data_IF_890548932356
#
_entry.id   IF_890548932356
#
_cell.length_a   1.000
_cell.length_b   1.000
_cell.length_c   1.000
_cell.angle_alpha   90.00
_cell.angle_beta   90.00
_cell.angle_gamma   90.00
#
_symmetry.space_group_name_H-M   'P 1'
#
loop_
_entity.id
_entity.type
_entity.pdbx_description
1 polymer ?
#
# COMPACT_ATOMS: atom_id res chain seq x y z
N UNK A 1 69.50 21.83 -47.55
CA UNK A 1 69.36 21.76 -46.32
C UNK A 1 68.15 22.16 -45.92
N UNK A 2 66.66 21.32 -46.32
CA UNK A 2 65.99 20.58 -45.34
C UNK A 2 65.22 21.25 -44.83
N UNK A 3 63.91 20.73 -44.43
CA UNK A 3 62.79 21.20 -44.47
C UNK A 3 62.13 22.07 -43.15
N UNK A 4 61.44 22.91 -42.93
CA UNK A 4 60.07 21.94 -42.16
C UNK A 4 58.44 22.62 -42.79
N UNK A 5 57.67 21.03 -42.70
CA UNK A 5 55.78 21.78 -43.30
C UNK A 5 55.80 21.94 -41.64
N UNK A 6 55.18 23.22 -41.69
CA UNK A 6 53.97 22.99 -40.55
C UNK A 6 53.03 22.18 -40.42
N UNK A 7 53.13 21.25 -39.75
CA UNK A 7 51.77 20.38 -39.26
C UNK A 7 51.11 20.92 -38.43
N UNK A 8 49.72 20.82 -38.86
CA UNK A 8 48.33 21.35 -38.34
C UNK A 8 48.02 20.58 -37.14
N UNK A 9 48.55 21.26 -35.88
CA UNK A 9 47.88 20.79 -34.77
C UNK A 9 46.89 21.54 -33.99
N UNK A 10 45.66 20.75 -34.43
CA UNK A 10 44.46 21.17 -34.26
C UNK A 10 44.34 20.83 -32.64
N UNK A 11 44.69 22.18 -32.11
CA UNK A 11 44.48 21.78 -30.34
C UNK A 11 42.95 21.79 -30.32
N UNK A 12 42.81 20.60 -29.78
CA UNK A 12 41.88 19.86 -29.64
C UNK A 12 41.75 20.67 -27.92
N UNK A 13 40.80 21.68 -27.75
CA UNK A 13 40.66 21.94 -26.32
C UNK A 13 40.25 20.66 -25.24
N UNK A 14 40.56 20.57 -24.51
CA UNK A 14 40.39 19.42 -23.03
C UNK A 14 39.07 20.14 -23.15
N UNK A 15 38.25 19.20 -23.36
CA UNK A 15 36.90 19.06 -23.10
C UNK A 15 36.82 18.16 -21.26
N UNK A 16 37.46 19.69 -20.68
CA UNK A 16 37.95 19.42 -19.45
C UNK A 16 36.66 18.40 -18.73
N UNK A 17 37.40 17.42 -18.21
CA UNK A 17 37.13 16.10 -17.45
C UNK A 17 36.08 16.62 -16.17
N UNK A 18 35.47 17.78 -16.01
CA UNK A 18 35.03 19.11 -14.96
C UNK A 18 33.95 18.92 -15.46
N UNK A 19 33.61 19.14 -16.57
CA UNK A 19 31.85 19.12 -17.17
C UNK A 19 31.45 18.36 -17.22
N UNK A 20 32.16 16.41 -17.60
CA UNK A 20 31.71 15.39 -17.41
C UNK A 20 31.18 15.10 -16.09
N UNK A 21 32.44 15.50 -15.08
CA UNK A 21 31.77 15.68 -13.68
C UNK A 21 30.63 16.11 -13.46
N UNK A 22 31.03 17.39 -13.19
CA UNK A 22 29.63 18.07 -13.19
C UNK A 22 27.87 17.34 -13.74
N UNK A 23 28.25 17.24 -14.67
CA UNK A 23 26.85 16.56 -15.62
C UNK A 23 26.53 15.15 -14.53
N UNK A 24 27.64 14.74 -14.69
CA UNK A 24 27.14 13.23 -13.52
C UNK A 24 26.73 13.71 -12.22
N UNK A 25 27.52 14.26 -11.79
CA UNK A 25 26.55 14.97 -10.11
C UNK A 25 25.08 15.41 -10.38
N UNK A 26 25.30 16.30 -11.18
CA UNK A 26 23.90 16.78 -11.83
C UNK A 26 22.63 14.87 -11.87
N UNK A 27 23.32 14.26 -12.76
CA UNK A 27 22.51 13.27 -12.97
C UNK A 27 22.14 12.57 -11.77
N UNK A 28 23.51 12.21 -10.66
CA UNK A 28 23.41 10.98 -9.41
C UNK A 28 22.32 11.98 -8.45
N UNK A 29 22.10 13.47 -8.57
CA UNK A 29 20.62 14.23 -7.47
C UNK A 29 19.71 14.05 -8.26
N UNK A 30 19.08 14.48 -9.47
CA UNK A 30 17.86 13.91 -10.12
C UNK A 30 17.32 12.60 -9.63
N UNK A 31 18.54 11.26 -10.25
CA UNK A 31 17.81 10.03 -9.70
C UNK A 31 17.78 9.95 -8.13
N UNK A 32 18.79 10.58 -7.42
CA UNK A 32 18.52 10.49 -5.93
C UNK A 32 17.22 11.00 -5.57
N UNK A 33 16.76 12.67 -5.94
CA UNK A 33 15.32 13.01 -6.15
C UNK A 33 14.09 12.01 -6.27
N UNK A 34 14.23 11.14 -7.77
CA UNK A 34 13.28 10.71 -8.34
C UNK A 34 13.45 9.48 -7.04
N UNK A 35 14.25 8.60 -6.78
CA UNK A 35 14.45 7.31 -5.96
C UNK A 35 13.35 8.08 -4.38
N UNK A 36 14.07 8.86 -3.84
CA UNK A 36 13.62 10.12 -2.65
C UNK A 36 11.89 9.65 -2.99
N UNK A 37 11.47 10.44 -3.75
CA UNK A 37 10.02 10.68 -3.79
C UNK A 37 9.15 9.40 -4.25
N UNK A 38 10.01 8.22 -4.72
CA UNK A 38 9.21 7.04 -5.38
C UNK A 38 9.03 6.35 -3.58
N UNK A 39 10.27 6.61 -2.69
CA UNK A 39 10.05 6.00 -1.36
C UNK A 39 8.69 6.59 -0.76
N UNK A 40 8.60 7.80 -0.67
CA UNK A 40 8.04 8.69 -0.27
C UNK A 40 5.88 8.44 -0.65
N UNK A 41 6.47 7.83 -1.78
CA UNK A 41 4.81 7.93 -1.99
C UNK A 41 4.64 6.32 -1.72
N UNK A 42 5.51 5.37 -2.27
CA UNK A 42 5.32 3.90 -1.94
C UNK A 42 5.21 3.53 -0.41
N UNK A 43 5.99 4.01 0.59
CA UNK A 43 5.94 3.92 2.13
C UNK A 43 4.27 3.54 2.75
N UNK A 44 3.54 5.04 2.44
CA UNK A 44 2.11 4.85 3.07
C UNK A 44 1.31 3.79 2.46
N UNK A 45 1.46 4.13 1.63
CA UNK A 45 0.48 2.78 0.23
C UNK A 45 0.72 1.07 0.96
N UNK A 46 1.90 1.09 1.23
CA UNK A 46 2.45 -0.51 1.79
C UNK A 46 2.08 -0.64 3.06
N UNK A 47 2.55 0.44 3.86
CA UNK A 47 1.53 0.05 5.22
C UNK A 47 0.43 -0.33 5.27
N UNK A 48 -0.15 0.63 4.66
CA UNK A 48 -1.75 0.16 4.09
C UNK A 48 -2.51 -0.53 3.57
N UNK A 49 -1.27 -1.15 2.91
CA UNK A 49 -1.83 -2.71 2.26
C UNK A 49 -1.75 -3.92 2.86
N UNK A 50 -0.59 -3.42 4.14
CA UNK A 50 -0.13 -4.45 5.07
C UNK A 50 -1.07 -4.29 6.63
N UNK A 51 -1.58 -3.57 6.34
CA UNK A 51 -2.70 -3.11 7.77
C UNK A 51 -4.49 -3.52 7.06
N UNK A 52 -4.16 -3.39 5.66
CA UNK A 52 -5.70 -3.91 5.25
C UNK A 52 -5.80 -5.56 5.67
N UNK A 53 -4.48 -6.21 4.74
CA UNK A 53 -4.02 -7.74 4.67
C UNK A 53 -4.17 -8.31 6.38
N UNK A 54 -3.73 -7.73 7.32
CA UNK A 54 -3.68 -7.79 9.28
C UNK A 54 -5.59 -8.28 8.96
N UNK A 55 -6.11 -6.70 8.70
CA UNK A 55 -7.27 -6.88 9.16
C UNK A 55 -8.04 -8.00 8.75
N UNK A 56 -8.08 -8.12 7.14
CA UNK A 56 -9.10 -9.05 6.55
C UNK A 56 -8.75 -10.37 6.84
N UNK A 57 -7.32 -10.54 7.02
CA UNK A 57 -6.85 -12.28 7.44
C UNK A 57 -7.90 -12.68 8.99
N UNK A 58 -8.04 -11.45 9.40
CA UNK A 58 -8.20 -11.72 11.11
C UNK A 58 -9.81 -11.82 11.40
N UNK A 59 -10.32 -10.95 10.12
CA UNK A 59 -12.00 -11.16 9.85
C UNK A 59 -11.89 -12.41 9.23
N UNK A 60 -11.13 -12.69 8.65
CA UNK A 60 -11.72 -14.28 8.33
C UNK A 60 -11.78 -15.62 8.59
N UNK A 61 -10.59 -15.70 9.69
CA UNK A 61 -10.57 -16.50 10.77
C UNK A 61 -11.98 -16.30 11.59
N UNK A 62 -11.94 -14.94 12.11
CA UNK A 62 -13.25 -15.04 13.48
C UNK A 62 -14.32 -15.22 12.24
N UNK A 63 -14.66 -15.53 11.46
CA UNK A 63 -15.92 -15.43 10.29
C UNK A 63 -16.29 -16.69 10.18
N UNK A 64 -14.54 -17.53 9.84
CA UNK A 64 -15.46 -18.99 10.00
C UNK A 64 -15.73 -20.00 11.60
N UNK A 65 -14.75 -19.39 12.76
CA UNK A 65 -15.09 -19.33 13.73
C UNK A 65 -16.50 -19.55 13.99
N UNK A 66 -16.85 -17.87 13.77
CA UNK A 66 -18.42 -17.82 14.19
C UNK A 66 -19.05 -18.62 13.27
N UNK A 67 -19.28 -19.37 11.87
CA UNK A 67 -19.88 -20.03 11.19
C UNK A 67 -19.92 -21.26 11.84
N UNK A 68 -18.74 -21.99 12.14
CA UNK A 68 -18.77 -23.20 12.85
C UNK A 68 -19.58 -23.36 14.19
N UNK A 69 -19.17 -22.35 14.86
CA UNK A 69 -20.00 -22.40 16.00
C UNK A 69 -21.73 -21.92 16.15
N UNK A 70 -22.46 -21.98 15.01
CA UNK A 70 -23.92 -21.76 14.72
C UNK A 70 -24.06 -23.10 14.46
N UNK A 71 -25.68 -22.95 15.11
CA UNK A 71 -26.24 -24.55 14.85
C UNK A 71 -26.67 -24.86 13.46
N UNK A 72 -27.35 -23.35 12.49
CA UNK A 72 -27.37 -23.90 11.55
C UNK A 72 -26.19 -23.57 10.42
N UNK A 73 -25.45 -24.15 9.79
CA UNK A 73 -23.83 -23.96 9.35
C UNK A 73 -24.53 -23.38 7.92
N UNK A 74 -25.90 -23.80 7.42
CA UNK A 74 -25.71 -23.37 5.88
C UNK A 74 -26.42 -21.81 5.75
N UNK A 75 -27.14 -21.50 6.81
CA UNK A 75 -27.41 -19.75 6.96
C UNK A 75 -26.43 -19.25 7.46
N UNK A 76 -25.60 -19.59 8.68
CA UNK A 76 -24.61 -18.75 8.76
C UNK A 76 -23.49 -18.96 7.57
N UNK A 77 -22.94 -19.59 7.20
CA UNK A 77 -22.09 -19.49 5.78
C UNK A 77 -23.01 -18.27 4.60
N UNK A 78 -24.10 -18.88 4.59
CA UNK A 78 -25.06 -17.87 3.63
C UNK A 78 -24.60 -16.01 4.14
N UNK A 79 -25.28 -16.09 5.12
CA UNK A 79 -24.48 -14.52 5.62
C UNK A 79 -23.10 -13.93 5.71
N UNK A 80 -22.34 -15.59 6.02
CA UNK A 80 -20.76 -15.10 5.93
C UNK A 80 -20.27 -14.52 4.44
N UNK A 81 -21.01 -15.27 3.37
CA UNK A 81 -21.09 -15.04 2.16
C UNK A 81 -21.20 -13.77 1.61
N UNK A 82 -22.26 -13.39 2.05
CA UNK A 82 -23.51 -11.99 1.29
C UNK A 82 -22.36 -11.42 2.17
N UNK A 83 -21.65 -11.69 3.55
CA UNK A 83 -21.07 -10.14 3.84
C UNK A 83 -19.37 -9.97 3.06
N UNK A 84 -18.78 -10.96 2.69
CA UNK A 84 -17.86 -11.39 1.79
C UNK A 84 -18.02 -10.55 0.04
N UNK A 85 -19.36 -10.82 -0.09
CA UNK A 85 -19.84 -10.12 -1.93
C UNK A 85 -19.90 -9.17 -1.56
N UNK A 86 -20.27 -8.04 -0.69
CA UNK A 86 -20.14 -6.74 -0.28
C UNK A 86 -18.96 -6.47 -0.06
N UNK A 87 -17.84 -6.87 0.46
CA UNK A 87 -16.69 -6.66 0.46
C UNK A 87 -15.70 -6.37 -1.26
N UNK A 88 -15.96 -7.53 -1.72
CA UNK A 88 -15.71 -7.18 -3.49
C UNK A 88 -16.47 -6.19 -4.06
N UNK A 89 -17.36 -5.63 -3.55
CA UNK A 89 -17.76 -4.61 -4.18
C UNK A 89 -17.34 -2.95 -3.71
N UNK A 90 -16.06 -2.82 -4.68
CA UNK A 90 -15.62 -2.10 -4.47
C UNK A 90 -15.59 -0.37 -4.18
N UNK A 91 -17.18 0.01 -4.38
CA UNK A 91 -17.63 1.33 -4.32
C UNK A 91 -18.10 1.00 -2.34
N UNK A 92 -18.11 -0.05 -2.06
CA UNK A 92 -18.84 0.15 -0.67
C UNK A 92 -17.24 0.22 0.22
N UNK A 93 -17.35 0.85 1.30
CA UNK A 93 -16.74 0.75 2.51
C UNK A 93 -16.70 -0.56 3.43
N UNK A 94 -15.68 -0.74 4.00
CA UNK A 94 -16.14 -1.91 5.06
C UNK A 94 -17.00 -1.67 6.04
N UNK A 95 -17.04 -0.85 6.51
CA UNK A 95 -18.19 -0.31 7.42
C UNK A 95 -19.54 -0.05 6.76
N UNK A 96 -19.78 0.35 5.55
CA UNK A 96 -21.30 -0.15 5.26
C UNK A 96 -21.46 -1.43 4.47
N UNK A 97 -20.69 -2.59 4.41
CA UNK A 97 -21.24 -3.77 4.66
C UNK A 97 -21.19 -4.45 5.69
N UNK A 98 -20.51 -3.96 6.72
CA UNK A 98 -20.77 -4.14 8.45
C UNK A 98 -22.17 -4.23 8.98
N UNK A 99 -22.53 -2.48 8.45
CA UNK A 99 -23.90 -2.30 8.40
C UNK A 99 -25.20 -3.14 8.13
N UNK A 100 -25.09 -3.11 6.90
CA UNK A 100 -25.43 -4.73 6.05
C UNK A 100 -25.75 -6.18 6.39
N UNK A 101 -25.15 -6.47 7.39
CA UNK A 101 -25.28 -7.53 8.18
C UNK A 101 -26.21 -7.86 9.09
N UNK A 102 -27.62 -8.93 8.85
CA UNK A 102 -28.73 -8.81 9.54
C UNK A 102 -28.36 -9.64 11.28
N UNK A 103 -26.98 -10.58 11.34
CA UNK A 103 -26.28 -10.75 12.48
C UNK A 103 -25.60 -10.03 12.90
N UNK A 104 -26.26 -9.65 14.60
CA UNK A 104 -25.69 -8.86 15.12
C UNK A 104 -24.11 -9.50 16.35
N UNK A 105 -24.70 -11.04 15.97
CA UNK A 105 -23.27 -11.94 16.91
C UNK A 105 -22.11 -11.66 15.70
N UNK A 106 -22.25 -11.83 14.26
CA UNK A 106 -21.27 -11.54 13.03
C UNK A 106 -20.83 -10.42 13.39
N UNK A 107 -21.47 -9.21 13.40
CA UNK A 107 -20.89 -7.72 13.72
C UNK A 107 -19.99 -7.87 14.68
N UNK A 108 -20.34 -8.04 16.11
CA UNK A 108 -20.09 -8.25 17.26
C UNK A 108 -18.24 -9.02 17.02
N UNK A 109 -18.40 -10.28 16.36
CA UNK A 109 -17.18 -11.43 15.82
C UNK A 109 -16.35 -10.12 14.97
N UNK A 110 -16.83 -10.00 13.73
CA UNK A 110 -16.13 -8.65 13.00
C UNK A 110 -15.11 -7.80 13.93
N UNK A 111 -16.14 -6.74 14.46
CA UNK A 111 -15.90 -5.58 15.20
C UNK A 111 -14.84 -6.38 16.31
N UNK A 112 -14.63 -6.93 16.87
CA UNK A 112 -13.65 -7.71 17.88
C UNK A 112 -12.22 -8.44 17.20
N UNK A 113 -12.49 -8.65 16.00
CA UNK A 113 -11.33 -9.23 15.43
C UNK A 113 -10.45 -8.06 14.61
N UNK A 114 -11.15 -6.94 14.71
CA UNK A 114 -11.04 -5.53 13.84
C UNK A 114 -10.49 -4.72 15.12
N UNK A 115 -10.83 -4.62 16.12
CA UNK A 115 -10.09 -3.78 17.13
C UNK A 115 -9.03 -4.84 18.07
N UNK A 116 -8.72 -6.15 17.97
CA UNK A 116 -7.67 -7.10 18.20
C UNK A 116 -6.45 -7.12 17.39
N UNK A 117 -7.33 -6.51 16.24
CA UNK A 117 -5.62 -6.75 15.08
C UNK A 117 -4.34 -5.53 15.91
N UNK A 118 -3.19 -5.88 15.13
CA UNK A 118 -1.61 -5.39 15.64
C UNK A 118 -2.45 -4.22 14.24
N UNK A 119 -2.78 -3.55 14.49
CA UNK A 119 -2.85 -2.05 13.71
C UNK A 119 -2.99 -0.71 14.29
N UNK A 120 -2.71 0.51 13.92
CA UNK A 120 -3.14 1.99 14.09
C UNK A 120 -4.41 1.90 14.71
N UNK A 121 -4.96 2.47 15.95
CA UNK A 121 -6.00 3.14 16.33
C UNK A 121 -6.51 3.82 15.25
N UNK A 122 -6.32 4.65 14.52
CA UNK A 122 -6.80 5.35 13.67
C UNK A 122 -7.50 4.41 12.32
N UNK A 123 -6.55 3.63 12.16
CA UNK A 123 -6.54 2.95 10.45
C UNK A 123 -8.08 1.56 11.35
N UNK A 124 -8.04 1.69 12.78
CA UNK A 124 -9.16 0.69 13.19
C UNK A 124 -10.45 1.59 13.04
N UNK A 125 -10.34 2.74 13.48
CA UNK A 125 -11.51 3.69 13.51
C UNK A 125 -11.97 3.87 11.91
N UNK A 126 -11.07 4.32 11.07
CA UNK A 126 -11.36 4.47 9.45
C UNK A 126 -11.91 3.27 9.07
N UNK A 127 -11.55 2.10 9.30
CA UNK A 127 -12.27 0.47 8.66
C UNK A 127 -13.34 0.57 9.56
N UNK A 128 -13.93 0.60 10.51
CA UNK A 128 -14.90 0.58 11.42
C UNK A 128 -16.17 1.92 11.06
N UNK A 129 -15.64 2.51 10.75
CA UNK A 129 -16.12 4.12 10.27
C UNK A 129 -16.37 4.72 11.47
N UNK A 130 -15.62 4.74 12.51
CA UNK A 130 -16.29 5.64 13.23
C UNK A 130 -14.87 6.24 14.03
N UNK A 131 -14.08 6.67 12.70
CA UNK A 131 -13.28 8.22 12.80
C UNK A 131 -14.00 9.16 12.89
N UNK A 132 -13.59 10.42 14.06
CA UNK A 132 -14.62 11.84 14.15
C UNK A 132 -13.51 12.47 13.15
N UNK A 133 -15.01 13.03 12.34
CA UNK A 133 -14.67 13.87 12.03
C UNK A 133 -14.17 15.24 12.28
#
# INVERSE_FOLDING_TARGET
MMCTCEKKESNKEPVSGLSILVTLLVWAAVLAACLAGLYVISEPQRMQNDANYIIKENIKKEVLSWVHSQPDLASASNIATNYYKCEDIYSLRHSDCLAMIGSESLKKAITAAVIKSEVSKEYKDNFLGTSKK
#
